data_IF_952838144200
#
_entry.id   IF_952838144200
#
_cell.length_a   1.000
_cell.length_b   1.000
_cell.length_c   1.000
_cell.angle_alpha   90.00
_cell.angle_beta   90.00
_cell.angle_gamma   90.00
#
_symmetry.space_group_name_H-M   'P 1'
#
loop_
_entity.id
_entity.type
_entity.pdbx_description
1 polymer ?
#
# COMPACT_ATOMS: atom_id res chain seq x y z
N UNK A 1 -26.53 -0.18 -12.78
CA UNK A 1 -25.43 -0.10 -11.39
C UNK A 1 -24.47 0.66 -12.18
N UNK A 2 -24.19 1.90 -11.05
CA UNK A 2 -22.96 2.99 -12.01
C UNK A 2 -21.69 2.27 -11.55
N UNK A 3 -20.71 2.17 -12.81
CA UNK A 3 -19.62 1.99 -12.49
C UNK A 3 -18.65 2.32 -11.68
N UNK A 4 -18.25 2.07 -10.45
CA UNK A 4 -17.69 2.65 -9.69
C UNK A 4 -16.01 2.63 -9.98
N UNK A 5 -15.38 3.50 -9.62
CA UNK A 5 -13.84 3.39 -10.04
C UNK A 5 -12.94 2.14 -8.48
N UNK A 6 -12.22 1.68 -8.78
CA UNK A 6 -11.20 0.97 -8.65
C UNK A 6 -10.74 1.84 -7.05
N UNK A 7 -10.42 2.71 -7.02
CA UNK A 7 -9.79 3.96 -6.55
C UNK A 7 -10.97 4.25 -5.61
N UNK A 8 -12.08 4.13 -5.67
CA UNK A 8 -13.32 4.58 -4.85
C UNK A 8 -13.49 3.26 -3.58
N UNK A 9 -13.98 1.94 -4.74
CA UNK A 9 -13.94 0.73 -3.85
C UNK A 9 -12.94 0.56 -2.86
N UNK A 10 -11.91 0.47 -3.00
CA UNK A 10 -10.48 0.84 -2.10
C UNK A 10 -10.56 1.80 -0.88
N UNK A 11 -11.24 3.13 -1.28
CA UNK A 11 -11.18 4.01 -0.04
C UNK A 11 -12.37 3.89 0.89
N UNK A 12 -13.60 3.19 -0.13
CA UNK A 12 -14.78 2.81 0.68
C UNK A 12 -14.66 1.67 2.02
N UNK A 13 -13.83 0.78 1.48
CA UNK A 13 -12.91 -0.30 1.95
C UNK A 13 -12.14 -0.23 3.22
N UNK A 14 -11.36 0.69 2.94
CA UNK A 14 -10.85 1.18 4.19
C UNK A 14 -11.18 2.22 4.91
N UNK A 15 -12.52 3.38 4.55
CA UNK A 15 -13.02 3.54 5.83
C UNK A 15 -13.83 2.25 6.38
N UNK A 16 -14.74 1.78 5.53
CA UNK A 16 -15.23 0.87 6.21
C UNK A 16 -14.72 -0.37 7.38
N UNK A 17 -13.05 -0.92 6.97
CA UNK A 17 -12.07 -0.95 7.86
C UNK A 17 -11.86 -0.12 9.68
N UNK A 18 -12.81 1.46 9.13
CA UNK A 18 -11.98 1.92 9.93
C UNK A 18 -10.78 2.29 10.38
N UNK A 19 -10.16 2.73 9.06
CA UNK A 19 -9.05 3.39 8.80
C UNK A 19 -9.11 5.04 8.94
N UNK A 20 -8.38 5.91 9.80
CA UNK A 20 -8.79 7.01 10.02
C UNK A 20 -7.40 7.51 9.55
N UNK A 21 -6.05 7.10 9.11
CA UNK A 21 -5.02 8.01 8.69
C UNK A 21 -4.38 6.98 7.29
N UNK A 22 -4.34 7.48 6.36
CA UNK A 22 -3.10 7.37 5.21
C UNK A 22 -2.50 7.77 5.11
N UNK A 23 -0.96 7.46 5.50
CA UNK A 23 0.32 7.75 5.13
C UNK A 23 1.01 7.32 3.78
N UNK A 24 1.72 8.73 3.51
CA UNK A 24 2.29 7.73 1.87
C UNK A 24 2.99 9.73 1.30
N UNK A 25 3.65 9.05 -0.14
CA UNK A 25 3.94 10.38 -0.72
C UNK A 25 2.65 10.08 -1.71
N UNK A 26 2.87 11.06 -2.46
CA UNK A 26 2.59 10.80 -3.98
C UNK A 26 2.57 10.82 -5.15
N UNK A 27 2.59 10.38 -6.04
CA UNK A 27 3.17 9.79 -7.59
C UNK A 27 2.12 9.47 -8.58
N UNK A 28 2.76 9.72 -9.75
CA UNK A 28 1.24 9.23 -10.86
C UNK A 28 0.85 8.18 -10.81
N UNK A 29 1.49 6.74 -9.95
CA UNK A 29 0.48 5.54 -10.30
C UNK A 29 -0.48 5.38 -8.89
N UNK A 30 -0.44 6.26 -8.07
CA UNK A 30 -1.39 6.56 -7.21
C UNK A 30 -2.60 7.95 -7.17
N UNK A 31 -2.47 8.54 -8.13
CA UNK A 31 -3.10 9.71 -8.26
C UNK A 31 -5.36 9.30 -8.11
N UNK A 32 -4.89 8.08 -9.01
CA UNK A 32 -6.35 7.90 -8.74
C UNK A 32 -7.04 7.61 -7.38
N UNK A 33 -5.91 6.89 -6.39
CA UNK A 33 -6.07 6.97 -5.01
C UNK A 33 -6.50 8.33 -4.21
N UNK A 34 -5.44 8.97 -4.43
CA UNK A 34 -5.10 10.48 -3.62
C UNK A 34 -6.77 11.34 -4.43
N UNK A 35 -7.25 10.95 -5.72
CA UNK A 35 -7.93 11.92 -5.92
C UNK A 35 -9.83 11.03 -5.01
N UNK A 36 -9.92 9.59 -4.81
CA UNK A 36 -10.80 9.50 -4.06
C UNK A 36 -10.90 9.41 -2.67
N UNK A 37 -9.32 9.33 -1.96
CA UNK A 37 -9.34 9.81 -0.79
C UNK A 37 -9.08 11.68 -0.48
N UNK A 38 -9.15 12.71 -1.58
CA UNK A 38 -9.91 14.05 -1.63
C UNK A 38 -11.02 13.83 -1.39
N UNK A 39 -11.74 13.23 -1.62
CA UNK A 39 -13.53 12.77 -1.28
C UNK A 39 -14.01 12.12 -0.01
N UNK A 40 -12.95 11.62 0.62
CA UNK A 40 -13.32 11.06 2.33
C UNK A 40 -13.05 12.26 2.70
N UNK A 41 -14.02 11.79 3.75
CA UNK A 41 -14.35 12.81 5.12
C UNK A 41 -14.18 12.13 6.01
N UNK A 42 -13.35 10.63 6.19
CA UNK A 42 -13.34 9.92 7.21
C UNK A 42 -11.80 9.37 7.16
N UNK A 43 -10.88 9.74 6.05
CA UNK A 43 -9.62 9.13 5.97
C UNK A 43 -9.09 10.54 5.75
N UNK A 44 -7.79 10.69 7.08
CA UNK A 44 -6.68 11.64 6.60
C UNK A 44 -5.73 11.37 5.75
N UNK A 45 -5.40 12.34 4.96
CA UNK A 45 -3.71 11.79 4.15
C UNK A 45 -2.87 12.51 4.83
N UNK A 46 -1.79 12.25 5.21
CA UNK A 46 -0.91 12.03 5.94
C UNK A 46 0.28 12.43 4.55
N UNK A 47 0.29 13.28 4.00
CA UNK A 47 1.58 13.69 3.32
C UNK A 47 2.86 13.81 3.31
N UNK A 48 4.33 13.04 3.20
CA UNK A 48 5.54 12.98 3.43
C UNK A 48 6.36 13.21 2.15
N UNK A 49 7.72 13.68 2.36
CA UNK A 49 8.37 14.48 1.60
C UNK A 49 9.22 13.15 1.17
N UNK A 50 9.11 12.01 2.07
CA UNK A 50 9.92 10.37 1.35
C UNK A 50 9.37 9.49 2.52
N UNK A 51 9.32 8.45 1.89
CA UNK A 51 8.35 7.17 1.90
C UNK A 51 8.88 6.66 3.13
N UNK A 52 10.29 6.59 3.61
CA UNK A 52 10.66 5.83 4.91
C UNK A 52 10.15 6.93 5.96
N UNK A 53 10.12 7.88 5.44
CA UNK A 53 9.03 8.80 6.81
C UNK A 53 7.74 8.34 7.03
N UNK A 54 6.92 7.82 5.50
CA UNK A 54 5.87 7.49 6.12
C UNK A 54 5.47 6.12 6.47
N UNK A 55 6.54 5.51 6.03
CA UNK A 55 6.61 4.06 7.01
C UNK A 55 6.81 4.23 8.13
N UNK A 56 7.85 5.01 8.64
CA UNK A 56 8.03 5.33 10.38
C UNK A 56 6.85 5.92 10.98
N UNK A 57 6.47 6.45 10.18
CA UNK A 57 5.39 7.11 11.05
C UNK A 57 4.06 6.23 11.28
N UNK A 58 3.62 5.67 10.25
CA UNK A 58 2.81 4.49 10.13
C UNK A 58 3.01 3.46 11.39
N UNK A 59 4.43 3.50 11.62
CA UNK A 59 4.54 2.36 12.53
C UNK A 59 4.57 2.64 13.44
N UNK A 60 4.49 4.18 13.94
CA UNK A 60 4.16 4.82 14.84
C UNK A 60 3.19 5.07 15.52
N UNK A 61 2.05 5.23 14.59
CA UNK A 61 0.76 5.49 14.60
C UNK A 61 0.01 3.98 15.05
N UNK A 62 0.60 2.89 14.48
CA UNK A 62 -0.31 1.76 15.01
C UNK A 62 0.34 1.18 16.41
N UNK A 63 1.66 1.43 17.01
CA UNK A 63 1.79 1.41 18.03
C UNK A 63 1.24 1.84 19.10
N UNK A 64 0.67 3.01 18.68
CA UNK A 64 -0.04 4.00 19.85
C UNK A 64 -1.53 3.17 19.42
N UNK A 65 -1.85 3.36 18.54
CA UNK A 65 -3.24 3.22 18.18
C UNK A 65 -4.15 1.31 18.30
N UNK A 66 -2.98 0.57 18.59
CA UNK A 66 -2.97 -0.77 18.11
C UNK A 66 -4.04 -1.71 17.30
N UNK A 67 -3.93 -1.09 16.01
CA UNK A 67 -4.47 -1.13 15.15
C UNK A 67 -3.46 -1.37 13.48
N UNK A 68 -3.96 -2.13 12.54
CA UNK A 68 -2.93 -1.70 11.08
C UNK A 68 -3.44 -0.14 10.69
N UNK A 69 -2.07 0.10 10.62
CA UNK A 69 -1.90 1.12 9.88
C UNK A 69 -1.74 1.20 8.12
N UNK A 70 -2.12 2.14 7.77
CA UNK A 70 -1.80 1.69 6.23
C UNK A 70 -0.97 3.19 5.71
N UNK A 71 -0.17 2.30 4.43
CA UNK A 71 0.74 3.33 3.91
C UNK A 71 0.86 3.32 2.62
N UNK A 72 0.68 4.35 1.46
CA UNK A 72 0.50 4.45 -0.08
C UNK A 72 1.69 4.39 -0.59
N UNK A 73 2.77 4.42 -1.76
CA UNK A 73 3.55 4.87 -2.46
C UNK A 73 3.02 4.31 -3.89
N UNK A 74 4.02 5.38 -4.54
CA UNK A 74 4.11 5.44 -5.87
C UNK A 74 5.09 3.87 -5.87
N UNK A 75 5.07 3.25 -7.52
CA UNK A 75 6.01 1.96 -8.29
C UNK A 75 6.96 2.49 -7.73
N UNK A 76 8.31 1.28 -8.15
CA UNK A 76 9.40 1.38 -7.86
C UNK A 76 10.38 1.97 -6.83
N UNK A 77 10.55 3.34 -7.09
CA UNK A 77 11.38 3.88 -6.27
C UNK A 77 10.34 4.12 -4.77
N UNK A 78 9.16 4.66 -4.76
CA UNK A 78 7.81 4.83 -3.58
C UNK A 78 8.00 3.42 -2.66
N UNK A 79 7.96 2.05 -3.63
CA UNK A 79 8.05 1.11 -2.89
C UNK A 79 9.57 0.58 -2.36
N UNK A 80 10.54 0.75 -2.98
CA UNK A 80 12.09 0.62 -2.45
C UNK A 80 12.34 1.23 -1.07
N UNK A 81 11.59 2.73 -0.63
CA UNK A 81 12.07 3.38 0.17
C UNK A 81 11.04 3.39 1.21
N UNK A 82 10.32 2.41 1.18
CA UNK A 82 9.30 2.08 2.24
C UNK A 82 9.84 1.12 2.95
N UNK A 83 10.82 0.39 2.62
CA UNK A 83 11.48 -0.92 2.78
C UNK A 83 11.96 -1.18 4.41
N UNK A 84 12.57 0.22 4.65
CA UNK A 84 13.09 0.24 5.77
C UNK A 84 12.19 0.56 7.05
N UNK A 85 11.23 1.21 7.39
CA UNK A 85 9.89 1.34 7.95
C UNK A 85 9.10 -0.32 7.97
N UNK A 86 9.14 -1.20 6.86
CA UNK A 86 8.42 -2.16 7.08
C UNK A 86 8.96 -3.17 7.74
N UNK A 87 10.19 -3.55 7.02
CA UNK A 87 11.62 -4.12 7.93
C UNK A 87 11.07 -3.90 9.51
N UNK A 88 11.25 -2.57 10.31
CA UNK A 88 11.43 -2.32 10.97
C UNK A 88 9.63 -3.03 11.89
N UNK A 89 8.85 -2.54 11.79
CA UNK A 89 7.58 -2.87 11.54
C UNK A 89 7.17 -4.24 12.03
N UNK A 90 7.78 -4.90 10.63
CA UNK A 90 7.50 -6.78 10.82
C UNK A 90 8.77 -7.36 11.72
N UNK A 91 9.99 -6.54 12.22
CA UNK A 91 10.96 -7.46 13.29
C UNK A 91 10.22 -7.09 14.64
N UNK A 92 9.17 -6.02 14.76
CA UNK A 92 8.84 -5.29 16.24
C UNK A 92 6.84 -6.18 15.77
N UNK A 93 6.51 -6.86 15.00
CA UNK A 93 5.35 -7.63 14.96
C UNK A 93 4.24 -6.28 14.82
N UNK A 94 4.72 -4.75 14.36
CA UNK A 94 3.53 -3.97 14.32
C UNK A 94 2.68 -3.88 13.21
N UNK A 95 1.16 -3.77 13.44
CA UNK A 95 0.61 -4.21 12.36
C UNK A 95 0.30 -2.97 10.89
N UNK A 96 0.92 -3.45 9.62
CA UNK A 96 0.84 -2.67 8.48
C UNK A 96 0.52 -3.18 6.90
N UNK A 97 -0.57 -2.40 6.63
CA UNK A 97 -0.64 -2.72 5.13
C UNK A 97 -0.20 -1.87 4.17
N UNK A 98 0.64 -2.26 3.19
CA UNK A 98 1.31 -1.21 2.46
C UNK A 98 0.72 -1.20 0.79
N UNK A 99 0.18 -0.25 0.46
CA UNK A 99 -0.62 -0.11 -1.01
C UNK A 99 0.65 0.32 -1.90
N UNK A 100 0.72 -0.38 -3.17
CA UNK A 100 1.94 0.45 -3.67
C UNK A 100 0.92 0.52 -5.12
N UNK A 101 1.08 1.49 -5.76
CA UNK A 101 1.09 1.77 -7.46
C UNK A 101 2.13 0.60 -8.08
N UNK A 102 1.10 0.33 -9.51
CA UNK A 102 2.54 -0.10 -10.49
C UNK A 102 1.54 0.14 -12.04
N UNK A 103 2.21 -0.63 -12.81
CA UNK A 103 2.41 0.04 -14.03
C UNK A 103 1.18 -0.60 -14.54
N UNK A 104 0.34 -0.25 -15.62
CA UNK A 104 -0.94 -0.58 -16.82
C UNK A 104 -0.89 -1.80 -16.82
N UNK A 105 -1.38 -3.22 -16.58
CA UNK A 105 -1.05 -4.63 -17.08
C UNK A 105 -0.47 -4.83 -18.23
N UNK A 106 -0.73 -3.86 -19.09
CA UNK A 106 -0.33 -3.99 -21.19
C UNK A 106 0.95 -3.55 -20.93
N UNK A 107 1.70 -2.74 -19.62
CA UNK A 107 3.35 -2.61 -19.84
C UNK A 107 3.91 -3.34 -18.81
N UNK A 108 3.39 -4.03 -18.52
CA UNK A 108 4.07 -5.07 -17.48
C UNK A 108 5.14 -5.73 -18.25
N UNK A 109 6.19 -5.21 -17.32
CA UNK A 109 7.63 -5.85 -17.85
C UNK A 109 8.35 -5.18 -19.49
N UNK A 110 7.95 -4.62 -19.58
CA UNK A 110 8.22 -3.60 -20.94
C UNK A 110 9.06 -2.29 -20.12
N UNK A 111 9.20 -2.14 -18.93
CA UNK A 111 10.10 -1.06 -18.39
C UNK A 111 9.25 0.23 -18.24
N UNK A 112 8.83 0.49 -18.18
CA UNK A 112 8.19 2.51 -18.44
C UNK A 112 8.74 2.74 -17.23
N UNK A 113 8.72 4.20 -17.28
CA UNK A 113 9.15 4.62 -16.51
C UNK A 113 9.31 4.30 -14.71
N UNK A 114 10.54 4.27 -13.93
CA UNK A 114 10.11 3.50 -12.68
C UNK A 114 9.45 2.23 -12.44
N UNK A 115 9.13 1.49 -13.76
CA UNK A 115 9.00 -0.19 -13.03
C UNK A 115 10.21 -0.83 -12.53
N UNK A 116 10.31 -1.89 -11.68
CA UNK A 116 11.19 -2.41 -11.41
C UNK A 116 11.03 -3.89 -11.99
N UNK A 117 11.31 -4.59 -13.17
CA UNK A 117 10.97 -5.87 -13.48
C UNK A 117 12.13 -6.05 -14.24
N UNK A 118 13.39 -6.32 -13.45
CA UNK A 118 14.89 -6.65 -13.92
C UNK A 118 14.46 -8.21 -14.69
N UNK A 119 14.45 -9.25 -13.83
CA UNK A 119 14.28 -10.64 -14.54
C UNK A 119 12.95 -11.41 -13.58
N UNK A 120 12.81 -12.28 -13.66
CA UNK A 120 11.72 -13.14 -12.96
C UNK A 120 11.52 -12.88 -11.80
N UNK A 121 12.44 -12.81 -10.73
CA UNK A 121 12.36 -12.47 -9.68
C UNK A 121 12.70 -11.15 -9.13
N UNK A 122 12.97 -10.47 -10.02
CA UNK A 122 13.87 -8.97 -9.63
C UNK A 122 12.47 -7.99 -10.11
N UNK A 123 11.16 -8.05 -9.73
CA UNK A 123 10.37 -7.05 -9.44
C UNK A 123 9.98 -6.50 -8.82
N UNK A 124 9.33 -5.52 -7.98
CA UNK A 124 8.93 -4.66 -7.20
C UNK A 124 8.39 -5.34 -6.08
N UNK A 125 7.32 -6.55 -6.59
CA UNK A 125 6.33 -6.84 -5.63
C UNK A 125 7.52 -8.00 -5.02
N UNK A 126 8.24 -8.64 -5.42
CA UNK A 126 9.39 -9.84 -4.81
C UNK A 126 10.55 -9.10 -3.98
N UNK A 127 11.09 -7.61 -4.05
CA UNK A 127 11.16 -7.06 -3.50
C UNK A 127 11.03 -7.07 -1.28
N UNK A 128 9.73 -7.23 -1.56
CA UNK A 128 9.27 -6.97 0.03
C UNK A 128 9.14 -8.55 0.71
N UNK A 129 8.79 -9.61 -0.38
CA UNK A 129 8.85 -10.62 0.38
C UNK A 129 9.64 -11.13 1.88
N UNK A 130 11.14 -10.47 1.40
CA UNK A 130 11.91 -11.04 2.77
C UNK A 130 11.43 -10.27 4.39
N UNK A 131 10.70 -9.16 3.83
CA UNK A 131 10.54 -8.06 4.97
C UNK A 131 9.09 -8.14 5.54
N UNK A 132 8.58 -8.83 5.04
CA UNK A 132 6.68 -8.66 5.13
C UNK A 132 5.82 -10.30 5.36
N UNK A 133 4.94 -10.63 5.59
CA UNK A 133 4.39 -11.57 6.02
C UNK A 133 3.58 -11.95 4.69
N UNK A 134 3.54 -11.44 3.84
CA UNK A 134 3.06 -11.65 2.24
C UNK A 134 2.65 -9.84 1.61
N UNK A 135 2.77 -10.48 0.15
CA UNK A 135 3.04 -9.49 -0.80
C UNK A 135 1.63 -9.97 -1.55
N UNK A 136 0.64 -9.59 -2.64
CA UNK A 136 0.25 -9.89 -3.48
C UNK A 136 0.53 -8.65 -4.67
N UNK A 137 0.05 -9.03 -6.04
CA UNK A 137 -0.03 -8.58 -7.09
C UNK A 137 -1.37 -8.47 -7.06
N UNK A 138 -2.26 -7.11 -7.70
CA UNK A 138 -3.78 -7.45 -7.52
C UNK A 138 -3.86 -7.05 -9.56
N UNK A 139 -3.82 -7.97 -10.19
CA UNK A 139 -4.05 -8.28 -11.84
C UNK A 139 -5.51 -8.08 -11.79
N UNK A 140 -6.67 -8.60 -10.85
CA UNK A 140 -7.77 -8.82 -11.25
C UNK A 140 -8.94 -8.20 -10.01
N UNK A 141 -9.41 -7.24 -10.66
CA UNK A 141 -10.08 -6.10 -9.66
C UNK A 141 -11.60 -6.92 -8.72
N UNK A 142 -12.01 -7.59 -9.34
CA UNK A 142 -12.88 -8.51 -8.81
C UNK A 142 -12.26 -9.47 -7.15
N UNK A 143 -10.83 -9.90 -7.59
CA UNK A 143 -10.26 -10.15 -6.01
C UNK A 143 -9.35 -9.01 -5.33
N UNK A 144 -9.59 -7.77 -5.42
CA UNK A 144 -8.90 -6.69 -4.71
C UNK A 144 -9.84 -6.92 -3.28
N UNK A 145 -10.86 -6.95 -2.94
CA UNK A 145 -11.79 -6.87 -1.69
C UNK A 145 -11.55 -7.96 -0.72
N UNK A 146 -11.10 -9.19 -1.57
CA UNK A 146 -10.27 -10.42 -1.12
C UNK A 146 -9.30 -10.03 0.04
N UNK A 147 -8.13 -9.87 -1.23
CA UNK A 147 -6.93 -9.95 -1.07
C UNK A 147 -6.76 -8.73 0.09
N UNK A 148 -7.56 -7.34 0.17
CA UNK A 148 -7.83 -6.49 0.68
C UNK A 148 -7.64 -7.03 2.37
N UNK A 149 -9.41 -7.61 2.51
CA UNK A 149 -9.44 -8.61 4.01
C UNK A 149 -8.30 -9.13 4.66
N UNK A 150 -7.61 -10.20 3.33
CA UNK A 150 -6.30 -11.23 3.59
C UNK A 150 -5.68 -10.09 4.16
N UNK A 151 -5.18 -9.07 3.52
CA UNK A 151 -3.84 -8.67 4.21
C UNK A 151 -4.07 -7.64 5.52
N UNK A 152 -4.98 -6.95 5.86
CA UNK A 152 -5.21 -6.75 7.02
C UNK A 152 -5.50 -7.83 7.99
N UNK A 153 -6.10 -9.13 8.11
CA UNK A 153 -6.39 -10.18 8.83
C UNK A 153 -4.99 -10.44 8.87
N UNK A 154 -4.38 -10.60 8.25
CA UNK A 154 -2.19 -10.98 8.19
C UNK A 154 -1.45 -10.16 9.03
N UNK A 155 -2.08 -8.65 8.83
CA UNK A 155 -1.44 -7.84 9.38
C UNK A 155 -1.39 -7.99 11.12
N UNK A 156 -2.72 -7.83 11.27
CA UNK A 156 -3.14 -8.08 12.37
C UNK A 156 -2.86 -9.53 13.36
N UNK A 157 -2.91 -10.69 12.70
CA UNK A 157 -2.96 -11.77 13.39
C UNK A 157 -1.30 -12.41 13.43
N UNK A 158 -1.27 -12.97 14.81
CA UNK A 158 0.17 -13.47 15.23
C UNK A 158 1.17 -12.37 14.54
N UNK A 159 2.43 -13.52 15.06
CA UNK A 159 3.69 -13.19 14.17
C UNK A 159 4.06 -13.82 13.05
#
# INVERSE_FOLDING_TARGET
MSKKLVSDLLVDYLERRGVTKLFGLCGHTVIGMLDALSRSKKIEYIGTRHEAVASTAADGYARITHKASVVMCHLGPGLTNVITGVANASLDSIPMVVIAGDVPSYYFGRHPHQEIQMHEDGDQYSMLKPVCKRSWRVDDVEALPYILDKAFRLAEAGR
#
